data_IF_649282975227
#
_entry.id   IF_649282975227
#
_cell.length_a   1.000
_cell.length_b   1.000
_cell.length_c   1.000
_cell.angle_alpha   90.00
_cell.angle_beta   90.00
_cell.angle_gamma   90.00
#
_symmetry.space_group_name_H-M   'P 1'
#
loop_
_entity.id
_entity.type
_entity.pdbx_description
1 polymer ?
#
# COMPACT_ATOMS: atom_id res chain seq x y z
N UNK A 1 -33.16 -23.85 -49.58
CA UNK A 1 -32.07 -24.56 -48.09
C UNK A 1 -32.02 -23.07 -47.54
N UNK A 2 -32.55 -22.81 -46.31
CA UNK A 2 -32.27 -21.26 -45.25
C UNK A 2 -31.35 -21.79 -44.35
N UNK A 3 -30.22 -21.32 -44.11
CA UNK A 3 -29.59 -21.55 -43.20
C UNK A 3 -29.87 -20.40 -42.36
N UNK A 4 -30.12 -20.68 -41.02
CA UNK A 4 -30.31 -19.98 -39.86
C UNK A 4 -28.77 -20.20 -39.35
N UNK A 5 -28.36 -18.53 -39.29
CA UNK A 5 -27.37 -18.57 -38.22
C UNK A 5 -27.53 -18.09 -36.87
N UNK A 6 -28.04 -18.98 -35.82
CA UNK A 6 -28.06 -18.04 -34.04
C UNK A 6 -26.42 -17.77 -33.83
N UNK A 7 -27.18 -16.33 -33.70
CA UNK A 7 -25.90 -15.59 -32.83
C UNK A 7 -26.38 -15.86 -31.34
N UNK A 8 -24.95 -16.48 -30.73
CA UNK A 8 -24.62 -16.41 -29.65
C UNK A 8 -24.21 -15.21 -29.38
N UNK A 9 -25.26 -14.74 -27.60
CA UNK A 9 -24.46 -13.93 -27.23
C UNK A 9 -23.34 -14.68 -26.36
N UNK A 10 -22.22 -14.11 -26.55
CA UNK A 10 -21.34 -13.95 -25.63
C UNK A 10 -21.27 -12.70 -24.54
N UNK A 11 -21.64 -13.12 -23.45
CA UNK A 11 -21.20 -12.47 -22.77
C UNK A 11 -19.94 -11.96 -22.25
N UNK A 12 -19.06 -11.26 -22.99
CA UNK A 12 -17.98 -10.84 -22.49
C UNK A 12 -17.85 -10.39 -21.17
N UNK A 13 -17.62 -11.20 -20.06
CA UNK A 13 -17.11 -11.06 -18.62
C UNK A 13 -15.66 -10.38 -19.45
N UNK A 14 -15.97 -9.01 -19.03
CA UNK A 14 -14.65 -7.96 -18.97
C UNK A 14 -13.66 -8.00 -17.81
N UNK A 15 -13.06 -8.77 -17.31
CA UNK A 15 -11.70 -8.93 -16.55
C UNK A 15 -11.11 -7.62 -16.30
N UNK A 16 -11.87 -6.93 -15.37
CA UNK A 16 -11.22 -5.91 -14.81
C UNK A 16 -9.78 -5.90 -14.58
N UNK A 17 -9.16 -5.74 -15.49
CA UNK A 17 -7.38 -5.62 -15.48
C UNK A 17 -6.68 -5.32 -14.44
N UNK A 18 -6.61 -5.30 -13.40
CA UNK A 18 -6.00 -4.62 -12.19
C UNK A 18 -4.69 -4.13 -12.53
N UNK A 19 -4.62 -2.96 -12.44
CA UNK A 19 -2.92 -2.54 -12.34
C UNK A 19 -1.74 -3.11 -11.95
N UNK A 20 -0.85 -3.94 -11.73
CA UNK A 20 -0.12 -4.63 -11.58
C UNK A 20 0.38 -4.34 -10.02
N UNK A 21 0.98 -2.84 -10.16
CA UNK A 21 0.89 -2.27 -8.82
C UNK A 21 0.12 -2.37 -7.83
N UNK A 22 -1.68 -2.05 -8.17
CA UNK A 22 -2.39 -1.99 -6.80
C UNK A 22 -2.60 -3.66 -6.75
N UNK A 23 -2.82 -4.62 -6.95
CA UNK A 23 -2.87 -6.06 -7.19
C UNK A 23 -1.60 -6.67 -6.23
N UNK A 24 -0.11 -6.42 -6.27
CA UNK A 24 0.80 -6.62 -5.73
C UNK A 24 0.91 -6.01 -4.48
N UNK A 25 0.76 -4.39 -4.59
CA UNK A 25 1.04 -3.89 -2.99
C UNK A 25 0.06 -4.52 -2.63
N UNK A 26 -1.59 -4.43 -2.82
CA UNK A 26 -2.67 -5.19 -1.67
C UNK A 26 -2.29 -6.56 -1.32
N UNK A 27 -1.80 -7.54 -2.24
CA UNK A 27 -1.56 -9.08 -2.05
C UNK A 27 -0.61 -9.06 -0.80
N UNK A 28 0.62 -8.25 -1.37
CA UNK A 28 1.75 -7.81 0.29
C UNK A 28 1.50 -7.68 1.39
N UNK A 29 0.93 -6.25 1.39
CA UNK A 29 -0.20 -6.06 2.45
C UNK A 29 -1.27 -7.05 3.74
N UNK A 30 -1.81 -7.50 2.63
CA UNK A 30 -2.80 -8.43 3.23
C UNK A 30 -2.45 -10.08 3.66
N UNK A 31 -1.13 -10.09 3.04
CA UNK A 31 -0.13 -11.07 3.70
C UNK A 31 0.64 -11.12 4.94
N UNK A 32 0.76 -9.88 5.30
CA UNK A 32 1.63 -9.42 6.70
C UNK A 32 0.22 -9.19 7.49
N UNK A 33 -0.93 -8.54 7.18
CA UNK A 33 -1.99 -8.66 8.09
C UNK A 33 -2.58 -9.74 8.12
N UNK A 34 -2.77 -10.55 7.54
CA UNK A 34 -2.78 -12.30 7.74
C UNK A 34 -1.96 -12.78 8.91
N UNK A 35 -0.79 -12.35 9.09
CA UNK A 35 -0.04 -12.87 10.12
C UNK A 35 -0.18 -13.14 11.31
N UNK A 36 -1.09 -11.65 11.90
CA UNK A 36 -1.61 -11.16 13.04
C UNK A 36 -3.38 -11.41 13.06
N UNK A 37 -4.04 -12.09 11.77
CA UNK A 37 -5.46 -12.46 12.41
C UNK A 37 -5.98 -10.63 12.33
N UNK A 38 -5.39 -10.43 11.57
CA UNK A 38 -6.21 -8.29 11.14
C UNK A 38 -6.73 -8.72 9.50
N UNK A 39 -8.17 -8.40 9.45
CA UNK A 39 -8.85 -8.40 8.16
C UNK A 39 -8.23 -7.18 6.96
N UNK A 40 -8.48 -8.34 6.12
CA UNK A 40 -7.77 -7.72 4.99
C UNK A 40 -8.51 -5.87 4.39
N UNK A 41 -7.00 -5.35 3.40
CA UNK A 41 -7.32 -4.23 3.11
C UNK A 41 -7.93 -4.51 2.06
N UNK A 42 -8.85 -3.33 1.51
CA UNK A 42 -9.70 -3.21 0.15
C UNK A 42 -8.60 -1.91 -0.40
N UNK A 43 -8.69 -1.97 -1.99
CA UNK A 43 -8.02 -0.39 -2.64
C UNK A 43 -8.83 0.42 -2.83
N UNK A 44 -8.79 1.59 -3.01
CA UNK A 44 -8.78 2.71 -2.90
C UNK A 44 -7.84 3.83 -3.89
N UNK A 45 -8.62 4.28 -5.16
CA UNK A 45 -8.04 5.02 -6.00
C UNK A 45 -7.71 6.26 -5.56
N UNK A 46 -8.49 6.91 -4.89
CA UNK A 46 -8.75 7.59 -4.06
C UNK A 46 -7.40 8.34 -3.38
N UNK A 47 -6.98 7.37 -2.78
CA UNK A 47 -5.63 6.85 -1.35
C UNK A 47 -4.21 7.03 -2.51
N UNK A 48 -4.59 5.85 -3.63
CA UNK A 48 -3.72 6.05 -4.97
C UNK A 48 -3.51 7.25 -5.43
N UNK A 49 -4.66 8.16 -6.20
CA UNK A 49 -4.35 9.26 -6.58
C UNK A 49 -3.51 10.24 -5.58
N UNK A 50 -3.97 10.39 -4.35
CA UNK A 50 -3.05 11.35 -3.34
C UNK A 50 -1.58 10.50 -2.95
N UNK A 51 -1.59 9.50 -3.24
CA UNK A 51 -0.06 8.86 -3.05
C UNK A 51 0.79 9.25 -4.09
N UNK A 52 0.15 9.61 -5.77
CA UNK A 52 0.72 9.21 -6.82
C UNK A 52 1.26 11.46 -6.93
N UNK A 53 0.29 11.56 -6.24
CA UNK A 53 0.63 13.12 -6.32
C UNK A 53 1.62 13.62 -5.50
N UNK A 54 1.88 12.84 -3.85
CA UNK A 54 3.13 13.16 -3.35
C UNK A 54 4.20 12.33 -3.55
N UNK A 55 3.96 11.48 -4.40
CA UNK A 55 5.37 10.69 -4.68
C UNK A 55 6.11 11.14 -5.78
N UNK A 56 5.39 12.07 -6.94
CA UNK A 56 5.75 13.00 -7.65
C UNK A 56 6.29 13.89 -7.04
N UNK A 57 5.49 14.81 -6.24
CA UNK A 57 6.25 15.70 -5.66
C UNK A 57 8.05 15.58 -4.71
N UNK A 58 7.72 14.24 -4.30
CA UNK A 58 8.59 13.95 -3.65
C UNK A 58 10.36 14.10 -4.68
N UNK A 59 9.58 13.20 -5.52
CA UNK A 59 10.42 12.90 -6.75
C UNK A 59 11.38 14.32 -7.01
N UNK A 60 10.14 15.41 -7.28
CA UNK A 60 10.90 16.37 -8.29
C UNK A 60 12.07 17.20 -7.61
N UNK A 61 12.32 16.83 -6.49
CA UNK A 61 13.32 17.50 -5.50
C UNK A 61 12.40 17.99 -4.17
N UNK A 62 11.62 17.28 -3.56
CA UNK A 62 10.78 17.69 -2.07
C UNK A 62 11.69 17.03 -0.88
N UNK A 63 11.62 17.44 0.47
CA UNK A 63 12.18 16.86 1.41
C UNK A 63 11.82 15.08 1.20
N UNK A 64 12.35 14.54 1.79
CA UNK A 64 11.90 13.24 1.86
C UNK A 64 10.85 13.48 3.04
N UNK A 65 9.64 13.37 3.20
CA UNK A 65 8.83 14.13 4.44
C UNK A 65 7.44 13.21 4.25
N UNK A 66 6.85 13.23 5.11
CA UNK A 66 4.97 12.73 4.84
C UNK A 66 4.60 14.10 4.68
N UNK A 67 3.16 13.59 3.72
CA UNK A 67 2.20 15.09 3.78
C UNK A 67 1.73 15.63 4.66
N UNK A 68 2.36 16.75 4.94
CA UNK A 68 1.92 17.69 5.63
C UNK A 68 0.42 17.91 6.05
N UNK A 69 0.02 17.57 7.66
CA UNK A 69 -1.63 18.10 7.58
C UNK A 69 -2.60 16.91 7.14
N UNK A 70 -1.56 15.80 6.51
CA UNK A 70 -2.46 14.72 6.12
C UNK A 70 -3.38 13.93 7.53
N UNK A 71 -4.97 13.81 6.70
CA UNK A 71 -5.78 12.92 7.34
C UNK A 71 -5.68 11.35 7.43
N UNK A 72 -5.11 11.02 6.36
CA UNK A 72 -4.35 9.45 6.16
C UNK A 72 -3.33 9.23 6.87
N UNK A 73 -3.13 8.06 7.11
CA UNK A 73 -2.13 7.42 7.44
C UNK A 73 -1.10 7.08 6.48
N UNK A 74 0.08 7.40 6.57
CA UNK A 74 1.00 7.00 5.40
C UNK A 74 2.62 6.23 5.81
N UNK A 75 2.85 5.54 4.61
CA UNK A 75 4.63 4.67 4.50
C UNK A 75 5.10 5.53 3.58
N UNK A 76 6.18 5.82 3.44
CA UNK A 76 7.32 5.61 2.49
C UNK A 76 8.06 4.97 2.71
N UNK A 77 9.05 4.97 1.35
CA UNK A 77 10.08 4.11 0.59
C UNK A 77 10.70 4.94 -0.33
N UNK A 78 11.89 4.34 -0.34
CA UNK A 78 12.49 5.80 -1.52
C UNK A 78 13.89 4.53 -1.70
N UNK A 79 13.87 4.01 -2.77
CA UNK A 79 15.46 3.33 -3.28
C UNK A 79 16.15 4.28 -4.20
N UNK A 80 17.07 3.94 -3.91
CA UNK A 80 18.30 4.59 -5.01
C UNK A 80 19.55 3.35 -6.27
N UNK A 81 19.70 4.03 -7.67
CA UNK A 81 20.37 3.28 -8.10
C UNK A 81 19.67 1.41 -8.26
N UNK A 82 18.70 1.35 -8.31
CA UNK A 82 17.68 -0.10 -8.27
C UNK A 82 16.30 0.30 -8.19
N UNK A 83 15.44 -0.64 -8.75
CA UNK A 83 14.08 -0.79 -9.02
C UNK A 83 13.65 -1.54 -7.73
N UNK A 84 12.79 -0.94 -7.05
CA UNK A 84 11.74 -1.88 -5.95
C UNK A 84 10.51 -2.93 -6.78
N UNK A 85 10.14 -3.71 -6.18
CA UNK A 85 8.90 -4.53 -6.91
C UNK A 85 7.90 -4.12 -5.30
N UNK A 86 6.98 -4.28 -5.64
CA UNK A 86 5.86 -3.99 -4.18
C UNK A 86 5.89 -5.11 -3.30
N UNK A 87 6.60 -6.28 -3.54
CA UNK A 87 6.96 -7.03 -2.23
C UNK A 87 7.86 -6.50 -1.11
N UNK A 88 8.81 -6.42 -2.39
CA UNK A 88 10.29 -6.06 -1.45
C UNK A 88 9.89 -4.39 -0.64
N UNK A 89 9.25 -3.76 -1.04
CA UNK A 89 8.82 -2.62 -0.24
C UNK A 89 8.38 -2.74 0.57
N UNK A 90 7.17 -3.38 0.88
CA UNK A 90 6.41 -3.97 1.93
C UNK A 90 7.76 -4.76 2.95
N UNK A 91 8.01 -6.26 1.99
CA UNK A 91 9.12 -6.85 3.06
C UNK A 91 10.00 -5.44 4.15
N UNK A 92 10.77 -4.76 3.29
CA UNK A 92 11.44 -3.79 4.25
C UNK A 92 10.40 -3.09 5.38
N UNK A 93 9.19 -3.00 5.07
CA UNK A 93 8.04 -1.91 6.06
C UNK A 93 7.76 -2.94 7.41
N UNK A 94 7.56 -4.47 6.61
CA UNK A 94 7.03 -5.54 7.88
C UNK A 94 8.33 -6.03 8.46
N UNK A 95 9.56 -5.96 8.03
CA UNK A 95 11.13 -5.72 9.06
C UNK A 95 10.84 -5.49 9.97
N UNK A 96 10.04 -4.48 10.24
CA UNK A 96 10.55 -3.49 11.49
C UNK A 96 9.75 -4.12 12.43
N UNK A 97 8.87 -5.44 12.11
CA UNK A 97 7.67 -6.07 12.96
C UNK A 97 8.96 -6.81 14.52
N UNK A 98 10.22 -6.77 13.86
CA UNK A 98 11.34 -7.21 15.03
C UNK A 98 11.36 -6.24 16.00
N UNK A 99 10.92 -4.75 15.92
CA UNK A 99 11.46 -3.58 16.68
C UNK A 99 9.88 -3.66 17.52
N UNK A 100 8.69 -4.16 17.17
CA UNK A 100 7.64 -3.76 17.70
C UNK A 100 7.24 -5.08 19.15
N UNK A 101 7.05 -5.00 20.27
CA UNK A 101 7.01 -5.52 21.35
C UNK A 101 5.01 -5.52 21.48
N UNK A 102 4.59 -6.30 20.82
CA UNK A 102 3.00 -6.53 21.62
C UNK A 102 2.52 -6.47 22.96
N UNK A 103 3.39 -6.74 23.60
CA UNK A 103 2.97 -7.38 24.80
C UNK A 103 2.64 -6.64 25.78
N UNK A 104 3.99 -5.31 25.40
CA UNK A 104 3.98 -4.03 26.34
C UNK A 104 3.30 -2.83 25.13
N UNK A 105 3.06 -2.83 23.89
CA UNK A 105 2.68 -1.96 22.83
C UNK A 105 3.95 -1.33 22.59
N UNK A 106 5.03 -1.21 22.48
CA UNK A 106 5.97 -0.66 22.63
C UNK A 106 7.22 -0.88 21.60
N UNK A 107 7.66 -0.11 20.16
CA UNK A 107 8.88 0.01 19.88
C UNK A 107 10.17 0.34 20.52
N UNK A 108 11.12 -0.86 19.97
CA UNK A 108 12.44 -0.63 20.40
C UNK A 108 12.77 -0.48 19.00
N UNK A 109 13.28 1.02 18.48
CA UNK A 109 13.58 1.56 17.33
C UNK A 109 12.15 1.63 16.75
N UNK A 110 12.73 1.99 15.29
CA UNK A 110 11.34 2.35 14.12
C UNK A 110 10.55 1.34 14.08
N UNK A 111 9.25 1.55 14.22
CA UNK A 111 8.36 0.15 14.19
C UNK A 111 6.77 0.70 13.38
N UNK A 112 7.22 2.29 13.05
CA UNK A 112 6.00 2.45 12.15
C UNK A 112 5.40 2.17 11.16
N UNK A 113 6.01 1.95 10.06
CA UNK A 113 5.72 1.34 9.07
C UNK A 113 4.70 -0.52 8.79
N UNK A 114 5.34 -1.07 10.03
CA UNK A 114 5.14 -2.46 9.77
C UNK A 114 3.33 -1.69 11.19
N UNK A 115 3.57 -0.91 11.85
CA UNK A 115 2.15 -1.16 13.03
C UNK A 115 1.28 -0.07 11.72
N UNK A 116 1.62 0.42 10.95
CA UNK A 116 0.65 1.13 10.22
C UNK A 116 0.50 -0.21 9.34
N UNK A 117 0.76 -1.38 8.80
CA UNK A 117 0.28 -2.13 7.69
C UNK A 117 -0.84 -3.09 8.50
N UNK A 118 -0.63 -2.99 10.04
CA UNK A 118 -1.06 -4.48 10.89
C UNK A 118 -1.83 -3.02 11.58
N UNK A 119 -2.64 -2.07 11.26
CA UNK A 119 -3.78 -1.47 12.02
C UNK A 119 -5.25 -1.68 12.12
N UNK A 120 -5.58 -2.56 13.21
CA UNK A 120 -6.88 -3.11 12.72
C UNK A 120 -7.75 -2.50 12.22
N UNK A 121 -8.02 -0.80 12.27
CA UNK A 121 -8.97 -0.03 12.27
C UNK A 121 -8.85 0.20 10.93
N UNK A 122 -7.78 0.45 9.99
CA UNK A 122 -7.25 0.53 8.74
C UNK A 122 -8.34 -0.19 8.10
N UNK A 123 -8.81 0.19 6.95
CA UNK A 123 -9.77 -0.65 6.03
C UNK A 123 -9.20 -0.77 4.20
N UNK A 124 -8.58 0.68 4.08
CA UNK A 124 -8.67 0.91 3.04
C UNK A 124 -6.82 1.34 2.79
N UNK A 125 -6.36 0.80 1.33
CA UNK A 125 -4.59 1.62 0.75
C UNK A 125 -5.03 1.59 -0.60
N UNK A 126 -4.09 2.59 -0.84
CA UNK A 126 -3.61 3.60 -2.24
C UNK A 126 -1.92 3.72 -2.46
N UNK A 127 -1.25 3.00 -3.67
CA UNK A 127 -0.07 3.05 -3.03
C UNK A 127 -0.36 3.81 -4.31
N UNK A 128 1.30 4.28 -4.89
CA UNK A 128 1.61 4.75 -6.35
C UNK A 128 3.48 4.66 -5.79
N UNK A 129 4.30 4.89 -6.95
CA UNK A 129 5.49 5.20 -7.29
C UNK A 129 5.54 6.01 -8.47
N UNK A 130 6.65 7.03 -7.99
CA UNK A 130 7.26 8.02 -9.33
C UNK A 130 8.82 7.90 -9.04
N UNK A 131 9.27 7.68 -10.29
CA UNK A 131 10.63 7.49 -10.53
C UNK A 131 11.49 7.47 -11.54
N UNK A 132 12.94 7.98 -11.23
CA UNK A 132 13.56 8.17 -12.49
C UNK A 132 14.41 7.18 -12.84
N UNK A 133 15.49 7.07 -13.90
CA UNK A 133 16.57 6.19 -13.64
C UNK A 133 17.71 5.91 -12.40
N UNK A 134 17.27 7.12 -11.09
CA UNK A 134 18.49 7.22 -10.23
C UNK A 134 17.81 6.75 -8.86
N UNK A 135 16.54 6.81 -9.22
CA UNK A 135 15.59 7.24 -7.64
C UNK A 135 14.50 6.78 -7.86
N UNK A 136 13.42 6.04 -6.98
CA UNK A 136 12.16 5.36 -7.24
C UNK A 136 11.57 6.24 -5.91
N UNK A 137 10.20 6.72 -5.57
CA UNK A 137 9.79 6.84 -4.10
C UNK A 137 8.44 6.30 -3.92
N UNK A 138 8.08 5.23 -3.42
CA UNK A 138 6.87 4.78 -3.44
C UNK A 138 6.15 5.35 -1.96
N UNK A 139 4.69 5.71 -1.74
CA UNK A 139 3.83 6.27 -1.18
C UNK A 139 3.07 5.32 -0.68
N UNK A 140 2.35 4.82 0.13
CA UNK A 140 1.15 4.11 0.80
C UNK A 140 0.44 4.93 1.44
N UNK A 141 -1.11 5.31 1.08
CA UNK A 141 -1.85 6.02 1.75
C UNK A 141 -2.85 4.83 2.75
N UNK A 142 -3.05 5.21 4.11
CA UNK A 142 -4.07 4.04 4.30
C UNK A 142 -5.58 5.02 5.10
N UNK A 143 -6.70 4.41 5.18
CA UNK A 143 -7.60 5.28 5.97
C UNK A 143 -8.95 4.43 6.47
N UNK A 144 -9.27 4.56 7.73
CA UNK A 144 -8.85 5.45 8.98
C UNK A 144 -7.43 4.91 9.30
N UNK A 145 -6.46 6.01 9.66
CA UNK A 145 -4.99 6.36 9.79
C UNK A 145 -4.39 5.07 10.45
N UNK A 146 -3.76 5.20 10.89
CA UNK A 146 -3.11 4.04 11.92
C UNK A 146 -2.09 4.69 12.94
N UNK A 147 -1.24 3.90 13.52
CA UNK A 147 -0.33 4.68 14.72
C UNK A 147 -1.22 5.93 15.56
N UNK A 148 -2.36 5.87 15.93
CA UNK A 148 -2.84 6.12 17.15
C UNK A 148 -2.50 6.04 18.64
N UNK A 149 -1.85 7.48 18.96
CA UNK A 149 -0.99 7.22 20.04
C UNK A 149 -1.98 6.63 20.98
N UNK A 150 -1.42 5.95 21.93
CA UNK A 150 -2.34 4.60 23.02
C UNK A 150 -3.24 3.51 22.73
N UNK A 151 -2.86 3.49 21.18
CA UNK A 151 -3.65 2.48 20.92
C UNK A 151 -2.77 1.37 20.77
N UNK A 152 -3.03 -0.43 20.49
CA UNK A 152 -2.80 -1.10 19.83
C UNK A 152 -3.50 -1.36 18.33
N UNK A 153 -2.14 -1.82 17.53
CA UNK A 153 -2.38 -1.96 15.66
C UNK A 153 -3.43 -3.15 16.24
N UNK A 154 -3.11 -4.17 17.08
CA UNK A 154 -4.28 -5.35 16.63
C UNK A 154 -3.82 -6.35 17.92
#
# INVERSE_FOLDING_TARGET
MKWICAAGLLAAMAATCQAPIERDMLAAHNSVRARVGVAPLVWSKELESAAREWAEKLLAGGEFAHTPNSSYGQNLFESRGRRASPAQVVENWAGEAKNYNASSNRCRGVCGHYTQIVWRATKQAGCAVAGNEQREVWVCNYDPPGNVTGQRPF
#
